data_IF_622292717484
#
_entry.id   IF_622292717484
#
_cell.length_a   1.000
_cell.length_b   1.000
_cell.length_c   1.000
_cell.angle_alpha   90.00
_cell.angle_beta   90.00
_cell.angle_gamma   90.00
#
_symmetry.space_group_name_H-M   'P 1'
#
loop_
_entity.id
_entity.type
_entity.pdbx_description
1 polymer ?
#
# COMPACT_ATOMS: atom_id res chain seq x y z
N UNK A 1 -29.07 -3.23 22.43
CA UNK A 1 -29.03 -3.17 20.98
C UNK A 1 -30.61 -3.07 20.25
N UNK A 2 -31.48 -1.97 19.91
CA UNK A 2 -32.26 -2.16 18.86
C UNK A 2 -31.74 -3.09 17.92
N UNK A 3 -32.63 -4.61 17.67
CA UNK A 3 -32.29 -5.26 16.23
C UNK A 3 -32.85 -4.86 15.21
N UNK A 4 -32.05 -4.07 14.37
CA UNK A 4 -32.95 -3.51 12.38
C UNK A 4 -32.70 -4.52 11.94
N UNK A 5 -33.91 -5.68 11.03
CA UNK A 5 -33.66 -6.57 10.47
C UNK A 5 -33.17 -6.86 9.44
N UNK A 6 -32.85 -5.04 8.64
CA UNK A 6 -31.92 -5.37 7.95
C UNK A 6 -30.28 -5.61 8.17
N UNK A 7 -29.72 -5.14 9.46
CA UNK A 7 -28.85 -5.18 9.77
C UNK A 7 -28.72 -6.80 10.50
N UNK A 8 -29.46 -7.48 10.36
CA UNK A 8 -29.54 -8.98 10.66
C UNK A 8 -29.06 -9.58 9.26
N UNK A 9 -29.83 -8.99 8.36
CA UNK A 9 -29.94 -9.56 6.85
C UNK A 9 -28.42 -9.37 6.30
N UNK A 10 -27.90 -7.89 6.29
CA UNK A 10 -26.25 -7.88 5.68
C UNK A 10 -25.53 -8.63 6.64
N UNK A 11 -26.05 -9.13 7.74
CA UNK A 11 -24.58 -9.79 8.80
C UNK A 11 -25.00 -11.75 8.06
N UNK A 12 -25.91 -11.77 7.87
CA UNK A 12 -26.23 -13.13 7.49
C UNK A 12 -25.59 -13.46 5.93
N UNK A 13 -25.90 -12.44 4.64
CA UNK A 13 -25.26 -12.25 3.54
C UNK A 13 -23.89 -12.58 4.03
N UNK A 14 -23.38 -11.74 4.46
CA UNK A 14 -21.43 -11.71 5.10
C UNK A 14 -21.22 -12.73 5.68
N UNK A 15 -21.82 -13.63 6.26
CA UNK A 15 -21.61 -14.68 6.51
C UNK A 15 -21.67 -15.79 5.59
N UNK A 16 -21.99 -16.05 4.67
CA UNK A 16 -22.21 -16.62 3.51
C UNK A 16 -21.32 -16.74 2.31
N UNK A 17 -20.43 -15.36 2.91
CA UNK A 17 -19.68 -14.93 1.48
C UNK A 17 -18.05 -15.44 2.16
N UNK A 18 -17.16 -16.35 0.71
CA UNK A 18 -15.93 -16.87 1.69
C UNK A 18 -14.86 -15.96 1.91
N UNK A 19 -15.13 -14.45 1.26
CA UNK A 19 -13.82 -13.54 1.36
C UNK A 19 -13.81 -13.25 2.91
N UNK A 20 -14.84 -12.58 3.76
CA UNK A 20 -15.38 -12.69 4.71
C UNK A 20 -14.69 -13.58 6.37
N UNK A 21 -15.03 -14.98 5.42
CA UNK A 21 -14.19 -16.07 6.32
C UNK A 21 -13.68 -15.68 7.69
N UNK A 22 -12.20 -14.91 7.44
CA UNK A 22 -11.27 -14.65 8.24
C UNK A 22 -12.25 -13.59 9.43
N UNK A 23 -13.29 -12.96 9.60
CA UNK A 23 -14.02 -12.24 10.27
C UNK A 23 -15.23 -13.01 11.06
N UNK A 24 -15.59 -14.48 10.22
CA UNK A 24 -17.16 -15.03 10.47
C UNK A 24 -17.25 -15.20 12.00
N UNK A 25 -16.20 -15.38 13.11
CA UNK A 25 -16.63 -15.57 14.25
C UNK A 25 -16.68 -14.40 14.94
N UNK A 26 -16.46 -13.15 14.70
CA UNK A 26 -16.82 -11.47 14.85
C UNK A 26 -18.57 -11.29 14.67
N UNK A 27 -18.65 -11.60 13.00
CA UNK A 27 -19.71 -11.47 12.79
C UNK A 27 -20.80 -12.28 13.41
N UNK A 28 -20.21 -13.41 14.04
CA UNK A 28 -21.51 -14.38 14.54
C UNK A 28 -21.85 -13.71 15.86
N UNK A 29 -20.64 -13.36 16.73
CA UNK A 29 -20.40 -12.71 17.88
C UNK A 29 -21.84 -11.93 17.97
N UNK A 30 -21.61 -11.12 17.01
CA UNK A 30 -22.96 -9.78 17.08
C UNK A 30 -24.21 -9.82 16.44
N UNK A 31 -24.36 -11.07 15.24
CA UNK A 31 -25.38 -11.69 15.33
C UNK A 31 -26.14 -12.10 16.23
N UNK A 32 -25.84 -13.01 16.69
CA UNK A 32 -25.84 -14.01 18.21
C UNK A 32 -26.55 -12.77 19.34
N UNK A 33 -25.92 -11.31 19.74
CA UNK A 33 -26.30 -10.50 20.24
C UNK A 33 -27.80 -9.66 19.72
N UNK A 34 -27.42 -9.33 18.20
CA UNK A 34 -28.54 -8.86 17.67
C UNK A 34 -29.75 -9.46 17.89
N UNK A 35 -29.72 -10.99 17.69
CA UNK A 35 -30.60 -12.24 18.14
C UNK A 35 -31.29 -11.89 19.02
N UNK A 36 -31.42 -11.15 20.43
CA UNK A 36 -30.97 -11.24 21.69
C UNK A 36 -30.28 -12.17 22.91
N UNK A 37 -29.04 -13.33 22.41
CA UNK A 37 -28.62 -14.16 22.67
C UNK A 37 -27.98 -13.39 24.46
N UNK A 38 -27.68 -14.30 25.31
CA UNK A 38 -26.92 -13.83 26.62
C UNK A 38 -25.79 -14.39 25.85
N UNK A 39 -24.79 -13.56 26.83
CA UNK A 39 -23.41 -13.87 26.59
C UNK A 39 -22.63 -15.24 27.22
N UNK A 40 -23.81 -16.03 28.02
CA UNK A 40 -23.32 -17.48 28.06
C UNK A 40 -23.78 -18.21 27.00
N UNK A 41 -25.02 -18.23 26.64
CA UNK A 41 -25.39 -18.72 25.49
C UNK A 41 -24.07 -18.52 24.11
N UNK A 42 -23.75 -17.49 23.85
CA UNK A 42 -22.70 -17.19 23.05
C UNK A 42 -21.42 -17.73 23.29
N UNK A 43 -21.26 -17.58 24.53
CA UNK A 43 -19.77 -18.87 25.06
C UNK A 43 -20.03 -20.33 24.71
N UNK A 44 -21.07 -20.93 24.76
CA UNK A 44 -21.44 -22.18 24.87
C UNK A 44 -21.26 -22.51 23.36
N UNK A 45 -21.87 -21.46 22.33
CA UNK A 45 -22.33 -21.57 21.04
C UNK A 45 -20.67 -21.80 20.12
N UNK A 46 -19.82 -20.81 20.71
CA UNK A 46 -18.73 -20.37 19.46
C UNK A 46 -17.60 -20.90 20.31
N UNK A 47 -17.68 -21.45 21.68
CA UNK A 47 -16.43 -21.44 22.31
C UNK A 47 -15.38 -20.32 22.21
N UNK A 48 -15.86 -19.04 23.03
CA UNK A 48 -15.33 -18.22 23.29
C UNK A 48 -15.20 -17.09 24.37
N UNK A 49 -14.04 -16.37 25.20
CA UNK A 49 -14.06 -15.88 25.64
C UNK A 49 -15.04 -14.59 25.70
N UNK A 50 -15.64 -14.55 26.86
CA UNK A 50 -16.55 -13.17 27.39
C UNK A 50 -16.32 -11.90 27.08
N UNK A 51 -14.82 -11.84 27.76
CA UNK A 51 -14.07 -10.32 26.99
C UNK A 51 -13.78 -10.22 25.15
N UNK A 52 -13.74 -11.40 24.80
CA UNK A 52 -14.02 -11.60 23.14
C UNK A 52 -15.16 -10.98 22.90
N UNK A 53 -16.08 -11.58 23.29
CA UNK A 53 -17.75 -11.34 22.95
C UNK A 53 -17.41 -9.51 23.49
N UNK A 54 -17.67 -9.09 24.27
CA UNK A 54 -17.34 -7.88 25.17
C UNK A 54 -16.75 -7.09 24.06
N UNK A 55 -16.09 -6.63 23.87
CA UNK A 55 -14.95 -6.17 22.82
C UNK A 55 -15.60 -6.09 21.14
N UNK A 56 -16.27 -7.55 20.93
CA UNK A 56 -16.54 -6.83 19.57
C UNK A 56 -17.89 -6.50 19.67
N UNK A 57 -18.55 -6.66 20.52
CA UNK A 57 -20.13 -5.94 20.56
C UNK A 57 -19.60 -4.39 20.58
N UNK A 58 -19.19 -4.08 21.59
CA UNK A 58 -18.62 -3.00 21.82
C UNK A 58 -18.15 -2.06 20.57
N UNK A 59 -17.12 -2.40 19.74
CA UNK A 59 -16.19 -2.35 18.62
C UNK A 59 -17.82 -2.08 17.67
N UNK A 60 -18.67 -3.13 17.39
CA UNK A 60 -19.67 -2.57 16.64
C UNK A 60 -20.74 -1.65 17.22
N UNK A 61 -21.01 -1.02 18.30
CA UNK A 61 -21.88 -0.21 19.00
C UNK A 61 -21.26 1.10 18.81
N UNK A 62 -19.77 1.36 18.71
CA UNK A 62 -19.30 2.51 18.57
C UNK A 62 -18.84 2.54 17.07
N UNK A 63 -18.85 1.54 16.35
CA UNK A 63 -18.18 2.17 15.02
C UNK A 63 -19.29 1.28 13.86
N UNK A 64 -20.30 0.59 14.00
CA UNK A 64 -20.36 -0.34 13.04
C UNK A 64 -20.21 -0.86 12.71
N UNK A 65 -20.73 -2.24 11.03
CA UNK A 65 -20.25 -3.32 10.53
C UNK A 65 -18.93 -3.00 10.34
N UNK A 66 -18.55 -1.79 9.71
CA UNK A 66 -17.64 -1.78 8.91
C UNK A 66 -16.12 -2.24 10.10
N UNK A 67 -16.18 -1.60 11.28
CA UNK A 67 -15.20 -2.17 12.46
C UNK A 67 -14.68 -3.52 12.64
N UNK A 68 -15.71 -4.18 12.10
CA UNK A 68 -15.64 -5.95 12.42
C UNK A 68 -14.80 -6.44 10.84
N UNK A 69 -15.06 -5.90 9.77
CA UNK A 69 -14.44 -6.42 8.66
C UNK A 69 -12.85 -5.41 8.38
N UNK A 70 -12.46 -4.93 9.54
CA UNK A 70 -11.17 -3.90 9.58
C UNK A 70 -10.52 -4.94 9.72
N UNK A 71 -9.37 -5.45 9.54
CA UNK A 71 -7.84 -5.70 10.16
C UNK A 71 -6.87 -4.71 10.65
N UNK A 72 -6.50 -4.63 11.93
CA UNK A 72 -6.27 -3.37 13.04
C UNK A 72 -4.56 -4.11 13.23
N UNK A 73 -4.37 -5.21 12.81
CA UNK A 73 -3.13 -5.90 13.03
C UNK A 73 -2.42 -5.57 12.14
N UNK A 74 -0.95 -5.49 12.00
CA UNK A 74 0.02 -4.80 11.53
C UNK A 74 -0.10 -3.20 10.46
N UNK A 75 0.83 -2.58 9.23
CA UNK A 75 0.82 -1.74 9.18
C UNK A 75 1.92 -0.56 9.63
N UNK A 76 1.98 0.40 9.48
CA UNK A 76 3.03 1.71 10.11
C UNK A 76 3.10 2.33 11.11
N UNK A 77 2.77 0.96 12.56
CA UNK A 77 2.76 1.43 14.27
C UNK A 77 3.93 2.64 14.21
N UNK A 78 4.76 2.41 13.89
CA UNK A 78 6.35 2.77 14.29
C UNK A 78 6.39 3.89 13.29
N UNK A 79 6.09 4.65 13.28
CA UNK A 79 6.68 5.65 12.37
C UNK A 79 7.77 6.66 12.41
N UNK A 80 8.59 7.20 11.78
CA UNK A 80 9.60 8.34 12.09
C UNK A 80 8.81 9.81 11.17
N UNK A 81 8.15 9.56 10.20
CA UNK A 81 7.22 10.68 9.61
C UNK A 81 6.19 10.03 8.95
N UNK A 82 5.60 10.66 9.02
CA UNK A 82 3.79 10.48 8.13
C UNK A 82 4.37 10.34 6.75
N UNK A 83 3.29 9.45 5.81
CA UNK A 83 3.61 9.55 4.16
C UNK A 83 3.65 10.51 3.22
N UNK A 84 2.78 11.54 3.77
CA UNK A 84 2.97 12.88 3.43
C UNK A 84 4.35 13.50 3.63
N UNK A 85 4.96 13.60 4.44
CA UNK A 85 5.99 13.98 5.12
C UNK A 85 7.33 13.70 4.41
N UNK A 86 7.04 12.10 4.06
CA UNK A 86 7.97 11.72 3.35
C UNK A 86 8.19 12.05 1.81
N UNK A 87 6.74 11.99 1.43
CA UNK A 87 6.82 12.12 -0.24
C UNK A 87 7.22 13.96 -0.36
N UNK A 88 7.40 14.50 0.74
CA UNK A 88 7.60 15.99 0.31
C UNK A 88 8.83 16.16 0.36
N UNK A 89 9.33 15.29 1.66
CA UNK A 89 10.86 15.22 1.56
C UNK A 89 11.62 14.53 0.10
N UNK A 90 10.86 13.56 -0.36
CA UNK A 90 11.25 12.68 -1.79
C UNK A 90 10.91 13.86 -2.68
N UNK A 91 9.82 14.82 -2.54
CA UNK A 91 9.72 16.14 -3.89
C UNK A 91 10.84 16.68 -4.13
N UNK A 92 11.16 16.86 -2.38
CA UNK A 92 12.38 18.10 -2.78
C UNK A 92 13.69 18.00 -2.85
N UNK A 93 13.74 16.71 -2.59
CA UNK A 93 15.30 15.87 -2.93
C UNK A 93 15.40 15.72 -5.09
N UNK A 94 14.03 15.08 -5.13
CA UNK A 94 14.15 14.92 -6.95
C UNK A 94 13.90 16.20 -7.72
N UNK A 95 13.23 17.77 -6.73
CA UNK A 95 13.54 18.67 -7.78
C UNK A 95 14.93 19.45 -7.87
N UNK A 96 16.17 18.88 -7.06
CA UNK A 96 17.29 19.06 -6.89
C UNK A 96 18.37 17.75 -7.97
N UNK A 97 17.47 16.76 -8.02
CA UNK A 97 18.03 15.97 -9.26
C UNK A 97 17.36 16.63 -10.80
N UNK A 98 16.56 17.10 -10.83
CA UNK A 98 16.41 17.76 -11.86
C UNK A 98 17.01 19.06 -12.59
N UNK A 99 17.81 19.70 -11.89
CA UNK A 99 19.25 20.64 -11.81
C UNK A 99 20.26 20.03 -12.04
N UNK A 100 20.41 18.97 -12.35
CA UNK A 100 21.38 18.11 -12.91
C UNK A 100 22.71 17.71 -11.96
N UNK A 101 22.63 17.80 -10.69
CA UNK A 101 23.07 17.14 -9.57
C UNK A 101 22.67 15.73 -9.55
N UNK A 102 23.68 15.14 -9.37
CA UNK A 102 23.70 13.95 -8.86
C UNK A 102 23.46 13.63 -7.56
N UNK A 103 21.80 13.34 -7.20
CA UNK A 103 21.62 12.83 -5.69
C UNK A 103 21.91 11.30 -5.39
N UNK A 104 23.08 11.43 -4.77
CA UNK A 104 23.42 9.78 -4.37
C UNK A 104 22.74 9.28 -3.67
N UNK A 105 22.33 8.28 -3.43
CA UNK A 105 21.56 7.64 -2.06
C UNK A 105 22.21 8.15 -0.35
N UNK A 106 23.36 7.84 -0.89
CA UNK A 106 24.28 8.35 0.56
C UNK A 106 23.86 9.83 1.26
N UNK A 107 23.69 10.93 -0.30
CA UNK A 107 23.56 11.96 0.37
C UNK A 107 22.17 12.35 0.92
N UNK A 108 21.36 12.11 -0.24
CA UNK A 108 19.59 11.77 0.33
C UNK A 108 19.95 11.37 1.89
N UNK A 109 20.09 9.70 2.26
CA UNK A 109 20.38 9.40 3.82
C UNK A 109 20.60 9.95 4.34
N UNK A 110 21.98 10.96 4.33
CA UNK A 110 22.50 11.66 5.27
C UNK A 110 21.40 13.22 5.92
N UNK A 111 21.03 13.97 4.46
CA UNK A 111 20.06 14.46 4.57
C UNK A 111 18.73 14.09 5.29
N UNK A 112 18.17 12.91 5.06
CA UNK A 112 17.22 12.33 5.96
C UNK A 112 17.91 12.45 6.95
N UNK A 113 18.55 12.42 8.05
CA UNK A 113 19.03 11.75 9.33
C UNK A 113 19.24 13.08 9.98
N UNK A 114 19.57 13.76 9.18
CA UNK A 114 19.49 15.50 9.91
C UNK A 114 18.05 15.66 10.06
N UNK A 115 17.22 15.93 9.26
CA UNK A 115 16.04 16.04 9.31
C UNK A 115 15.05 15.55 10.44
N UNK A 116 15.28 14.58 10.49
CA UNK A 116 14.65 13.42 11.40
C UNK A 116 15.55 13.17 12.95
N UNK A 117 16.77 14.08 13.12
CA UNK A 117 17.31 13.94 13.95
C UNK A 117 17.28 12.55 15.36
N UNK A 118 17.47 12.04 14.81
CA UNK A 118 17.37 10.71 15.53
C UNK A 118 18.10 9.27 14.65
N UNK A 119 18.50 8.38 15.27
CA UNK A 119 19.37 7.37 14.28
C UNK A 119 18.12 6.90 13.15
N UNK A 120 18.72 6.56 11.91
CA UNK A 120 18.11 5.86 11.04
C UNK A 120 18.55 5.01 10.49
N UNK A 121 18.93 3.63 10.42
CA UNK A 121 19.09 2.47 9.79
C UNK A 121 18.67 2.79 7.84
N UNK A 122 20.13 2.68 7.12
CA UNK A 122 20.30 2.69 5.81
C UNK A 122 19.06 1.46 4.89
N UNK A 123 19.35 0.91 6.00
CA UNK A 123 17.90 -0.35 4.95
C UNK A 123 17.03 -0.08 5.29
N UNK A 124 16.17 0.74 6.47
CA UNK A 124 14.81 1.67 7.06
C UNK A 124 14.48 2.77 5.63
N UNK A 125 15.93 3.55 5.24
CA UNK A 125 15.72 3.79 4.14
C UNK A 125 15.62 3.82 2.73
N UNK A 126 16.43 2.47 2.37
CA UNK A 126 15.80 1.97 1.14
C UNK A 126 14.61 1.35 1.00
N UNK A 127 13.86 0.79 2.27
CA UNK A 127 12.39 0.64 2.51
C UNK A 127 11.33 1.90 1.74
N UNK A 128 12.12 2.65 2.49
CA UNK A 128 11.27 4.17 2.34
C UNK A 128 11.43 4.60 0.85
N UNK A 129 11.81 4.36 0.13
CA UNK A 129 12.29 4.41 -1.41
C UNK A 129 12.01 3.56 -1.83
N UNK A 130 11.60 2.09 -1.42
CA UNK A 130 11.16 1.01 -2.34
C UNK A 130 9.38 1.56 -2.12
N UNK A 131 8.82 1.65 -1.01
CA UNK A 131 7.57 2.06 -0.52
C UNK A 131 6.88 3.15 -1.47
N UNK A 132 7.73 3.79 -2.04
CA UNK A 132 7.53 5.59 -2.85
C UNK A 132 7.87 5.28 -4.14
N UNK A 133 7.87 4.04 -4.51
CA UNK A 133 8.28 3.60 -6.08
C UNK A 133 9.57 4.28 -6.41
N UNK A 134 10.37 4.61 -5.96
CA UNK A 134 11.84 5.17 -5.82
C UNK A 134 12.34 4.30 -6.94
N UNK A 135 12.58 4.77 -8.59
CA UNK A 135 13.62 3.91 -9.12
C UNK A 135 14.73 4.85 -9.77
N UNK A 136 16.47 4.22 -9.35
CA UNK A 136 17.32 4.63 -9.78
C UNK A 136 17.48 4.87 -11.10
N UNK A 137 17.35 5.71 -11.97
CA UNK A 137 17.31 5.63 -12.99
C UNK A 137 18.67 6.26 -13.90
N UNK A 138 19.32 5.30 -13.91
CA UNK A 138 21.13 6.02 -14.01
C UNK A 138 20.87 6.01 -15.99
N UNK A 139 21.03 7.79 -16.22
CA UNK A 139 21.41 7.58 -17.51
C UNK A 139 22.24 7.06 -17.84
N UNK A 140 21.90 6.11 -18.99
CA UNK A 140 22.69 5.15 -19.64
C UNK A 140 23.83 5.95 -20.59
N UNK A 141 24.96 5.21 -19.85
CA UNK A 141 26.82 5.76 -20.65
C UNK A 141 26.91 5.99 -21.53
N UNK A 142 26.80 6.96 -22.07
CA UNK A 142 27.03 7.65 -24.24
C UNK A 142 28.27 6.86 -24.18
N UNK A 143 28.92 6.30 -25.14
CA UNK A 143 29.70 5.76 -25.10
C UNK A 143 30.81 6.60 -25.95
N UNK A 144 32.02 7.36 -25.10
CA UNK A 144 32.60 7.94 -25.93
C UNK A 144 32.70 8.37 -27.28
N UNK A 145 32.66 7.53 -28.28
CA UNK A 145 32.60 7.63 -29.72
C UNK A 145 31.20 7.89 -30.64
N UNK A 146 30.45 8.52 -29.53
CA UNK A 146 28.54 8.27 -29.53
C UNK A 146 29.31 9.42 -30.63
N UNK A 147 28.45 9.07 -31.77
CA UNK A 147 28.39 10.02 -33.31
C UNK A 147 27.28 10.80 -33.11
N UNK A 148 27.33 12.24 -33.85
CA UNK A 148 26.27 13.35 -33.27
C UNK A 148 25.07 12.61 -33.82
N UNK A 149 24.13 13.35 -33.21
CA UNK A 149 22.60 13.41 -33.14
C UNK A 149 22.21 13.42 -34.30
N UNK A 150 22.52 14.22 -35.62
CA UNK A 150 21.94 13.85 -36.72
C UNK A 150 22.93 12.96 -37.82
N UNK A 151 23.94 12.47 -37.51
CA UNK A 151 24.69 11.27 -38.29
C UNK A 151 23.76 10.04 -38.29
N UNK A 152 23.67 9.42 -36.53
CA UNK A 152 22.24 9.05 -36.20
C UNK A 152 21.12 8.91 -36.99
N UNK A 153 20.44 9.89 -36.95
CA UNK A 153 19.20 10.07 -37.76
C UNK A 153 19.16 9.73 -39.37
N UNK A 154 20.52 10.18 -39.73
CA UNK A 154 20.41 10.24 -41.25
C UNK A 154 21.06 8.77 -41.80
N UNK A 155 21.58 7.95 -40.85
CA UNK A 155 21.37 6.77 -40.97
C UNK A 155 20.65 5.75 -40.77
N UNK A 156 19.52 5.92 -40.21
CA UNK A 156 18.23 5.45 -39.78
C UNK A 156 17.55 5.19 -41.08
N UNK A 157 17.89 6.62 -41.93
CA UNK A 157 16.65 6.51 -43.23
C UNK A 157 16.87 5.68 -43.88
N UNK A 158 18.18 4.97 -43.83
CA UNK A 158 18.39 3.94 -44.92
C UNK A 158 17.39 2.86 -45.74
N UNK A 159 16.31 3.38 -45.33
CA UNK A 159 15.09 2.30 -45.99
C UNK A 159 14.54 2.79 -47.63
N UNK A 160 15.31 2.76 -48.50
CA UNK A 160 14.62 3.02 -49.73
C UNK A 160 14.37 1.67 -50.35
N UNK A 161 13.02 1.70 -50.52
CA UNK A 161 12.15 0.77 -51.20
C UNK A 161 12.76 -0.03 -52.29
N UNK A 162 13.09 -0.93 -52.59
CA UNK A 162 13.48 -1.32 -53.41
C UNK A 162 12.17 -1.91 -54.87
N UNK A 163 12.18 -0.40 -55.64
CA UNK A 163 11.34 -0.57 -56.92
C UNK A 163 11.09 -1.73 -57.50
N UNK A 164 10.45 -2.61 -57.62
CA UNK A 164 9.68 -3.53 -59.36
C UNK A 164 10.30 -4.20 -59.48
N UNK A 165 10.56 -5.57 -59.31
CA UNK A 165 11.04 -6.60 -60.25
C UNK A 165 9.95 -7.20 -61.79
N UNK A 166 10.48 -6.47 -62.60
CA UNK A 166 9.74 -6.47 -63.49
C UNK A 166 9.76 -8.15 -63.88
N UNK A 167 8.74 -8.50 -64.27
CA UNK A 167 8.74 -10.15 -64.71
C UNK A 167 8.85 -10.42 -66.44
N UNK A 168 9.94 -11.06 -66.30
CA UNK A 168 9.93 -12.08 -67.56
C UNK A 168 10.39 -13.61 -67.67
#
# INVERSE_FOLDING_TARGET
MKSTKEEIQTIKTLLKDSRTAKYHKRLQIVLFRLMGKSYKEIIELLDCNQTTIWRNVKKYEEFGLDSLLQETRGGRNHTYMTVEEEKAFLARHLKAAETGEFVTIDASFQAYKKELGRSYTRDAFYQLLKRHGWRNIMPRPEHPRKADAQTIVASKNKISIQEDKKAI
#
